data_IF_556815954377
#
_entry.id   IF_556815954377
#
_cell.length_a   1.000
_cell.length_b   1.000
_cell.length_c   1.000
_cell.angle_alpha   90.00
_cell.angle_beta   90.00
_cell.angle_gamma   90.00
#
_symmetry.space_group_name_H-M   'P 1'
#
loop_
_entity.id
_entity.type
_entity.pdbx_description
1 polymer ?
#
# COMPACT_ATOMS: atom_id res chain seq x y z
N UNK A 1 3.11 -22.08 11.22
CA UNK A 1 3.13 -21.05 10.05
C UNK A 1 5.03 -20.45 10.26
N UNK A 2 5.14 -20.52 8.68
CA UNK A 2 6.87 -20.86 8.70
C UNK A 2 7.02 -19.24 8.70
N UNK A 3 6.39 -18.35 8.92
CA UNK A 3 7.35 -16.52 9.26
C UNK A 3 7.08 -16.60 10.58
N UNK A 4 6.11 -17.30 11.51
CA UNK A 4 5.88 -16.87 13.03
C UNK A 4 4.83 -15.48 12.85
N UNK A 5 4.54 -15.16 12.49
CA UNK A 5 3.72 -13.93 12.33
C UNK A 5 4.53 -12.92 11.56
N UNK A 6 5.74 -12.68 11.51
CA UNK A 6 6.46 -12.11 10.35
C UNK A 6 6.54 -11.55 8.58
N UNK A 7 5.32 -12.33 8.53
CA UNK A 7 4.68 -11.83 7.11
C UNK A 7 4.22 -10.58 6.85
N UNK A 8 4.53 -10.11 6.09
CA UNK A 8 3.68 -8.99 5.29
C UNK A 8 2.53 -8.88 3.67
N UNK A 9 1.43 -8.32 3.72
CA UNK A 9 1.13 -8.31 2.82
C UNK A 9 1.00 -6.80 1.73
N UNK A 10 1.94 -6.94 0.90
CA UNK A 10 2.01 -6.07 -0.01
C UNK A 10 1.20 -5.90 -1.28
N UNK A 11 0.57 -4.89 -1.76
CA UNK A 11 -0.03 -5.05 -3.00
C UNK A 11 -0.40 -3.57 -3.61
N UNK A 12 -0.51 -3.66 -4.99
CA UNK A 12 0.05 -2.38 -6.32
C UNK A 12 -1.50 -2.49 -7.33
N UNK A 13 -1.91 -1.52 -7.67
CA UNK A 13 -2.55 -1.68 -9.00
C UNK A 13 -1.82 -2.16 -10.60
N UNK A 14 -0.80 -2.85 -10.11
CA UNK A 14 -0.15 -2.96 -11.17
C UNK A 14 0.46 -1.93 -12.40
N UNK A 15 1.28 -1.30 -12.33
CA UNK A 15 2.05 -0.72 -13.07
C UNK A 15 2.95 -1.21 -14.77
N UNK A 16 3.37 -2.26 -14.84
CA UNK A 16 4.15 -3.31 -15.88
C UNK A 16 3.67 -3.49 -16.93
N UNK A 17 3.23 -3.05 -17.84
CA UNK A 17 2.45 -3.93 -18.83
C UNK A 17 2.71 -4.67 -19.56
N UNK A 18 3.87 -4.92 -19.53
CA UNK A 18 4.80 -5.57 -20.87
C UNK A 18 5.36 -7.01 -19.94
N UNK A 19 5.47 -7.25 -18.52
CA UNK A 19 5.82 -8.30 -18.13
C UNK A 19 4.17 -9.21 -17.69
N UNK A 20 2.88 -8.42 -17.54
CA UNK A 20 1.52 -8.80 -17.70
C UNK A 20 1.36 -9.41 -19.32
N UNK A 21 1.56 -9.03 -19.97
CA UNK A 21 1.65 -9.44 -21.76
C UNK A 21 2.38 -10.56 -21.86
N UNK A 22 4.08 -10.57 -21.05
CA UNK A 22 4.88 -11.70 -21.59
C UNK A 22 4.37 -12.70 -20.53
N UNK A 23 3.69 -12.81 -19.39
CA UNK A 23 3.28 -13.71 -18.42
C UNK A 23 1.62 -14.76 -19.10
N UNK A 24 0.93 -13.97 -19.64
CA UNK A 24 -0.53 -14.10 -20.61
C UNK A 24 -0.99 -13.69 -19.60
N UNK A 25 -1.30 -12.78 -18.49
CA UNK A 25 -1.75 -12.48 -17.71
C UNK A 25 -2.55 -11.22 -18.46
N UNK A 26 -4.10 -10.93 -18.16
CA UNK A 26 -4.94 -9.94 -18.96
C UNK A 26 -4.20 -8.73 -18.19
N UNK A 27 -4.53 -7.46 -18.65
CA UNK A 27 -3.88 -6.28 -18.51
C UNK A 27 -5.58 -4.90 -18.72
N UNK A 28 -6.03 -5.12 -17.41
CA UNK A 28 -7.47 -4.83 -17.88
C UNK A 28 -7.00 -3.17 -17.73
N UNK A 29 -8.16 -2.04 -18.04
CA UNK A 29 -7.97 -0.85 -17.87
C UNK A 29 -7.56 -0.19 -16.64
N UNK A 30 -6.94 1.10 -16.40
CA UNK A 30 -6.60 1.48 -15.45
C UNK A 30 -7.75 1.75 -14.14
N UNK A 31 -8.92 1.93 -14.15
CA UNK A 31 -10.09 1.92 -13.09
C UNK A 31 -10.48 0.71 -13.09
N UNK A 32 -10.39 -0.10 -13.62
CA UNK A 32 -10.64 -1.69 -13.42
C UNK A 32 -9.48 -1.94 -12.26
N UNK A 33 -8.32 -2.20 -12.77
CA UNK A 33 -7.01 -2.74 -12.03
C UNK A 33 -7.64 -2.37 -10.28
N UNK A 34 -7.81 -0.89 -10.10
CA UNK A 34 -8.44 -0.38 -8.95
C UNK A 34 -9.40 -1.10 -8.46
N UNK A 35 -10.35 -1.30 -8.86
CA UNK A 35 -11.92 -1.50 -8.50
C UNK A 35 -10.92 -3.37 -7.78
N UNK A 36 -10.93 -3.90 -8.68
CA UNK A 36 -10.09 -5.39 -8.06
C UNK A 36 -9.57 -5.03 -7.39
N UNK A 37 -8.34 -4.40 -6.99
CA UNK A 37 -7.45 -4.30 -5.81
C UNK A 37 -8.07 -3.93 -4.93
N UNK A 38 -9.36 -3.20 -4.96
CA UNK A 38 -10.51 -2.71 -3.79
C UNK A 38 -10.92 -4.12 -3.00
N UNK A 39 -11.60 -5.00 -4.15
CA UNK A 39 -12.03 -6.00 -4.05
C UNK A 39 -10.93 -7.09 -3.28
N UNK A 40 -9.81 -6.90 -3.62
CA UNK A 40 -9.02 -8.19 -3.05
C UNK A 40 -8.66 -7.51 -1.91
N UNK A 41 -8.29 -6.52 -1.11
CA UNK A 41 -8.28 -6.14 0.00
C UNK A 41 -9.58 -6.06 1.11
N UNK A 42 -10.38 -6.27 0.43
CA UNK A 42 -11.79 -6.68 1.10
C UNK A 42 -11.87 -8.18 1.69
N UNK A 43 -11.40 -8.95 0.64
CA UNK A 43 -11.33 -10.12 0.49
C UNK A 43 -10.64 -11.04 1.59
N UNK A 44 -8.99 -9.99 1.01
CA UNK A 44 -8.30 -10.43 2.38
C UNK A 44 -8.29 -10.60 3.81
N UNK A 45 -9.42 -9.04 3.66
CA UNK A 45 -9.72 -8.45 5.28
C UNK A 45 -10.89 -9.37 6.16
N UNK A 46 -11.85 -9.82 5.12
CA UNK A 46 -12.72 -11.09 5.18
C UNK A 46 -12.05 -12.55 6.17
N UNK A 47 -10.99 -12.61 4.99
CA UNK A 47 -10.40 -14.07 5.22
C UNK A 47 -9.48 -14.06 6.36
N UNK A 48 -9.02 -12.96 6.95
CA UNK A 48 -8.69 -12.94 8.72
C UNK A 48 -9.45 -12.28 9.54
N UNK A 49 -10.75 -12.27 8.98
CA UNK A 49 -11.72 -12.13 9.89
C UNK A 49 -12.49 -13.68 10.58
N UNK A 50 -13.43 -13.47 11.69
CA UNK A 50 -14.37 -14.79 12.06
C UNK A 50 -15.23 -15.05 10.98
N UNK A 51 -15.24 -13.69 9.89
CA UNK A 51 -16.57 -14.08 8.65
C UNK A 51 -15.95 -15.04 7.51
N UNK A 52 -16.47 -16.29 7.16
CA UNK A 52 -15.77 -17.05 6.29
C UNK A 52 -16.54 -17.28 5.16
N UNK A 53 -17.82 -16.27 5.34
CA UNK A 53 -19.22 -16.41 4.51
C UNK A 53 -18.99 -15.97 2.51
N UNK A 54 -19.47 -16.22 1.42
CA UNK A 54 -19.61 -15.51 0.42
C UNK A 54 -18.78 -13.98 0.77
N UNK A 55 -18.25 -13.59 -0.43
CA UNK A 55 -17.72 -12.65 -1.27
C UNK A 55 -18.50 -12.23 -2.93
N UNK A 56 -19.33 -11.36 -2.44
CA UNK A 56 -19.68 -10.95 -3.58
C UNK A 56 -19.77 -9.24 -4.33
N UNK A 57 -18.57 -9.04 -4.72
CA UNK A 57 -18.31 -8.01 -5.61
C UNK A 57 -18.27 -7.90 -6.74
N UNK A 58 -17.95 -7.15 -7.55
CA UNK A 58 -17.98 -6.71 -9.15
C UNK A 58 -17.36 -7.63 -10.22
N UNK A 59 -15.77 -7.51 -9.51
CA UNK A 59 -15.19 -8.35 -10.11
C UNK A 59 -14.43 -10.20 -9.39
N UNK A 60 -14.87 -10.09 -8.55
CA UNK A 60 -14.68 -11.41 -7.49
C UNK A 60 -16.11 -11.95 -7.16
N UNK A 61 -16.39 -13.21 -7.58
CA UNK A 61 -17.75 -13.93 -6.47
C UNK A 61 -16.92 -15.04 -6.03
N UNK A 62 -17.23 -15.34 -4.52
CA UNK A 62 -16.41 -15.99 -3.67
C UNK A 62 -17.91 -16.84 -3.30
N UNK A 63 -17.68 -18.44 -2.85
CA UNK A 63 -18.79 -19.18 -2.10
C UNK A 63 -18.65 -19.20 -1.12
N UNK A 64 -17.02 -19.20 -0.72
CA UNK A 64 -16.07 -18.81 0.61
C UNK A 64 -15.17 -18.05 0.71
N UNK A 65 -14.81 -17.47 1.57
CA UNK A 65 -13.81 -17.05 1.86
C UNK A 65 -12.98 -17.85 2.75
N UNK A 66 -12.59 -18.69 2.91
CA UNK A 66 -11.65 -19.92 4.02
C UNK A 66 -10.22 -19.78 3.76
N UNK A 67 -9.70 -19.08 5.17
CA UNK A 67 -8.16 -19.52 5.26
C UNK A 67 -8.03 -19.84 6.04
N UNK A 68 -7.29 -21.93 6.16
CA UNK A 68 -6.91 -22.45 6.94
C UNK A 68 -5.72 -22.96 6.32
N UNK A 69 -4.92 -22.94 7.47
CA UNK A 69 -4.69 -22.32 8.53
C UNK A 69 -4.91 -20.87 8.79
N UNK A 70 -5.14 -20.14 9.70
CA UNK A 70 -5.57 -18.73 9.72
C UNK A 70 -3.79 -18.49 9.94
N UNK A 71 -3.48 -16.97 9.91
CA UNK A 71 -2.46 -16.31 9.52
C UNK A 71 -1.66 -15.75 11.51
N UNK A 72 -0.78 -16.04 12.09
CA UNK A 72 -0.47 -16.02 13.50
C UNK A 72 -1.26 -14.40 13.39
N UNK A 73 -2.05 -13.97 13.61
CA UNK A 73 -2.86 -12.58 13.51
C UNK A 73 -2.73 -11.99 12.14
N UNK A 74 -3.15 -10.60 12.06
CA UNK A 74 -3.48 -10.12 10.77
C UNK A 74 -1.84 -9.61 10.18
N UNK A 75 -1.84 -10.19 9.04
CA UNK A 75 -0.81 -9.97 8.27
C UNK A 75 -0.44 -8.44 8.17
N UNK A 76 0.73 -6.98 8.66
CA UNK A 76 0.31 -5.82 8.02
C UNK A 76 0.08 -5.92 6.71
N UNK A 77 -0.95 -5.06 6.13
CA UNK A 77 -1.05 -4.63 4.65
C UNK A 77 -0.04 -2.78 4.22
N UNK A 78 0.76 -3.72 3.41
CA UNK A 78 1.44 -2.13 2.59
C UNK A 78 0.42 -2.08 0.75
N UNK A 79 -0.22 -0.54 0.82
CA UNK A 79 -0.50 -0.50 -0.24
C UNK A 79 0.64 0.74 -0.74
N UNK A 80 1.23 0.30 -2.38
CA UNK A 80 2.16 1.25 -2.78
C UNK A 80 1.39 2.29 -3.99
N UNK A 81 2.39 3.06 -3.87
CA UNK A 81 1.66 4.43 -5.53
C UNK A 81 1.33 5.22 -4.34
N UNK A 82 0.87 6.34 -5.26
CA UNK A 82 1.07 7.94 -4.81
C UNK A 82 -0.45 8.68 -5.71
N UNK A 83 -1.16 7.54 -6.20
CA UNK A 83 -2.42 8.14 -6.50
C UNK A 83 -3.53 8.78 -5.72
N UNK A 84 -3.63 10.50 -6.01
CA UNK A 84 -4.68 11.09 -4.57
C UNK A 84 -6.13 10.42 -4.45
N UNK A 85 -6.49 10.44 -5.40
CA UNK A 85 -8.09 9.85 -5.46
C UNK A 85 -8.18 8.45 -5.27
N UNK A 86 -7.71 7.40 -5.62
CA UNK A 86 -7.99 6.66 -5.71
C UNK A 86 -6.69 5.58 -4.52
N UNK A 87 -5.38 5.18 -4.61
CA UNK A 87 -4.61 5.24 -4.21
C UNK A 87 -4.55 5.89 -2.35
N UNK A 88 -4.60 6.77 -2.30
CA UNK A 88 -4.10 7.32 -1.13
C UNK A 88 -5.51 7.14 -0.11
N UNK A 89 -6.94 7.30 -1.12
CA UNK A 89 -8.29 6.46 -0.30
C UNK A 89 -8.18 5.46 0.42
N UNK A 90 -7.56 4.35 -0.63
CA UNK A 90 -7.36 2.93 0.15
C UNK A 90 -6.19 2.64 0.98
N UNK A 91 -5.84 3.42 0.63
CA UNK A 91 -4.35 3.80 1.77
C UNK A 91 -4.95 4.01 3.23
N UNK A 92 -5.71 5.09 3.11
CA UNK A 92 -6.50 5.72 4.25
C UNK A 92 -7.45 4.80 4.79
N UNK A 93 -8.05 4.06 3.55
CA UNK A 93 -9.20 3.00 3.90
C UNK A 93 -8.74 1.61 4.64
N UNK A 94 -7.34 1.17 4.07
CA UNK A 94 -7.14 -0.51 4.33
C UNK A 94 -5.65 -0.86 4.68
N UNK A 95 -4.70 0.24 4.47
CA UNK A 95 -3.20 -0.09 4.80
C UNK A 95 -2.87 0.28 6.22
N UNK A 96 -1.97 -0.52 6.50
CA UNK A 96 -1.16 -0.21 8.14
C UNK A 96 0.54 1.00 7.03
N UNK A 97 0.26 0.29 6.13
CA UNK A 97 1.99 0.81 5.42
C UNK A 97 1.68 1.71 4.09
N UNK A 98 1.79 2.97 3.99
CA UNK A 98 1.79 3.36 2.80
C UNK A 98 3.49 3.31 2.09
N UNK A 99 3.76 2.35 1.19
CA UNK A 99 4.50 2.57 0.24
C UNK A 99 4.61 3.83 -0.80
N UNK A 100 5.36 5.26 -0.68
CA UNK A 100 5.50 6.29 -1.65
C UNK A 100 6.91 6.12 -2.79
N UNK A 101 6.31 6.46 -4.00
CA UNK A 101 7.42 6.71 -5.11
C UNK A 101 7.84 8.03 -5.16
N UNK A 102 7.58 9.35 -3.97
CA UNK A 102 7.41 10.75 -4.20
C UNK A 102 9.39 10.76 -3.95
N UNK A 103 9.42 11.71 -5.36
CA UNK A 103 11.10 11.46 -5.49
C UNK A 103 11.59 13.07 -4.65
N UNK A 104 10.58 14.07 -4.48
CA UNK A 104 11.35 15.21 -3.50
C UNK A 104 10.34 14.99 -2.53
N UNK A 105 11.18 15.90 -1.33
CA UNK A 105 10.55 15.82 0.37
C UNK A 105 8.95 16.63 -0.07
N UNK A 106 9.07 17.71 -1.34
CA UNK A 106 8.08 18.62 -1.42
C UNK A 106 6.74 17.81 -1.68
N UNK A 107 7.19 16.91 -2.81
CA UNK A 107 5.78 16.13 -3.19
C UNK A 107 5.52 15.20 -1.97
N UNK A 108 6.33 14.06 -1.17
CA UNK A 108 6.25 13.19 -0.28
C UNK A 108 4.80 14.07 0.63
N UNK A 109 5.72 15.19 0.89
CA UNK A 109 4.98 16.33 2.20
C UNK A 109 3.35 16.88 1.28
N UNK A 110 3.70 17.24 0.32
CA UNK A 110 1.94 17.12 -0.40
C UNK A 110 1.28 16.09 -0.27
N UNK A 111 1.75 14.83 -0.76
CA UNK A 111 0.69 13.50 -0.89
C UNK A 111 0.77 13.10 0.13
N UNK A 112 1.51 13.77 1.72
CA UNK A 112 0.84 13.11 3.01
C UNK A 112 -0.34 14.43 3.70
N UNK A 113 -0.72 15.24 3.09
CA UNK A 113 -1.51 16.14 3.44
C UNK A 113 -2.51 15.52 2.46
N UNK A 114 -2.44 15.07 1.31
CA UNK A 114 -3.71 14.45 0.63
C UNK A 114 -4.22 13.13 1.22
N UNK A 115 -3.36 12.29 1.74
CA UNK A 115 -3.66 11.73 2.91
C UNK A 115 -4.12 11.33 3.99
N UNK A 116 -3.95 12.77 4.36
CA UNK A 116 -4.34 13.49 5.34
C UNK A 116 -6.08 13.56 5.90
N UNK A 117 -6.25 14.48 4.44
CA UNK A 117 -8.06 14.41 3.93
C UNK A 117 -8.37 13.25 3.96
N UNK A 118 -8.06 12.49 3.26
CA UNK A 118 -8.28 11.15 3.43
C UNK A 118 -9.38 10.28 4.77
N UNK A 119 -7.64 10.82 5.01
CA UNK A 119 -8.32 9.97 6.96
C UNK A 119 -9.11 10.67 7.99
N UNK A 120 -9.23 12.13 7.59
CA UNK A 120 -9.86 12.88 8.41
C UNK A 120 -11.49 12.38 7.53
N UNK A 121 -11.67 12.36 6.49
CA UNK A 121 -13.07 12.04 5.68
C UNK A 121 -13.51 10.65 6.34
N UNK A 122 -12.43 9.87 6.80
CA UNK A 122 -13.07 8.74 7.61
C UNK A 122 -12.69 8.01 8.95
N UNK A 123 -12.55 9.48 9.66
CA UNK A 123 -12.52 9.48 11.25
C UNK A 123 -11.07 8.29 11.71
N UNK A 124 -10.37 8.29 10.59
CA UNK A 124 -8.70 7.42 11.16
C UNK A 124 -7.62 8.17 11.34
N UNK A 125 -6.95 7.86 12.45
CA UNK A 125 -5.87 8.80 12.52
C UNK A 125 -4.67 8.32 11.63
N UNK A 126 -4.19 9.39 11.05
CA UNK A 126 -2.82 9.25 10.20
C UNK A 126 -1.47 8.89 10.45
N UNK A 127 -1.59 8.96 11.72
CA UNK A 127 -0.23 8.36 12.57
C UNK A 127 -0.54 6.53 12.81
N UNK A 128 -1.76 6.13 12.56
CA UNK A 128 -1.99 4.65 12.47
C UNK A 128 -1.06 4.11 11.59
N UNK A 129 -0.97 4.88 10.26
CA UNK A 129 -0.85 4.79 8.92
C UNK A 129 1.29 5.00 8.96
N UNK A 130 2.20 3.59 8.90
CA UNK A 130 3.06 4.20 8.88
C UNK A 130 3.80 4.42 7.30
N UNK A 131 4.29 5.72 7.29
CA UNK A 131 5.14 5.94 5.59
C UNK A 131 6.26 5.47 5.15
N UNK A 132 6.47 5.06 4.07
CA UNK A 132 8.07 4.13 3.83
C UNK A 132 7.49 5.19 2.18
N UNK A 133 9.15 5.03 1.89
CA UNK A 133 9.35 5.64 0.35
C UNK A 133 10.33 4.60 0.21
N UNK A 134 10.04 4.18 -1.50
CA UNK A 134 10.99 3.75 -2.24
C UNK A 134 12.13 4.41 -2.78
N UNK A 135 13.06 4.70 -2.04
CA UNK A 135 14.19 5.19 -3.20
C UNK A 135 14.90 4.68 -4.28
N UNK A 136 14.61 5.28 -5.68
CA UNK A 136 15.38 4.49 -6.59
C UNK A 136 17.03 5.60 -6.28
N UNK A 137 17.72 4.50 -7.04
CA UNK A 137 19.19 4.79 -7.70
C UNK A 137 19.11 6.35 -8.27
N UNK A 138 18.06 7.18 -8.81
CA UNK A 138 17.81 8.59 -9.71
C UNK A 138 18.84 9.48 -8.71
N UNK A 139 18.96 9.65 -7.13
CA UNK A 139 19.89 10.36 -6.39
C UNK A 139 20.80 8.98 -6.61
N UNK A 140 21.95 9.00 -7.34
CA UNK A 140 23.10 8.42 -7.54
C UNK A 140 23.81 8.54 -6.60
N UNK A 141 23.64 7.76 -5.60
CA UNK A 141 24.60 7.76 -4.36
C UNK A 141 26.01 7.56 -4.34
N UNK A 142 26.40 7.16 -5.32
CA UNK A 142 28.07 7.33 -5.11
C UNK A 142 28.61 8.45 -6.12
N UNK A 143 27.67 8.85 -6.53
CA UNK A 143 28.60 9.97 -7.39
C UNK A 143 28.14 11.33 -6.39
N UNK A 144 26.40 11.12 -6.22
CA UNK A 144 26.91 12.24 -5.31
C UNK A 144 26.09 12.16 -3.80
N UNK A 145 26.75 11.59 -2.94
CA UNK A 145 26.53 11.46 -1.48
C UNK A 145 25.78 12.44 -0.87
N UNK A 146 26.27 13.72 -0.98
CA UNK A 146 25.72 15.12 -0.08
C UNK A 146 24.34 15.24 -0.60
N UNK A 147 23.90 15.51 -2.34
CA UNK A 147 22.79 15.52 -2.39
C UNK A 147 21.72 14.24 -1.34
N UNK A 148 22.14 12.99 -1.21
CA UNK A 148 21.57 11.75 -0.90
C UNK A 148 21.02 12.10 0.30
N UNK A 149 22.41 12.70 0.91
CA UNK A 149 21.72 13.01 2.52
C UNK A 149 21.24 14.27 2.89
N UNK A 150 21.40 14.87 1.69
CA UNK A 150 20.49 16.81 2.18
C UNK A 150 18.21 15.88 2.16
N UNK A 151 18.38 15.05 0.67
CA UNK A 151 17.18 14.49 0.67
C UNK A 151 16.50 13.51 1.77
N UNK A 152 17.28 13.25 2.36
CA UNK A 152 16.78 12.38 3.31
C UNK A 152 16.90 12.50 4.56
N UNK A 153 17.46 13.66 4.80
CA UNK A 153 17.48 14.82 6.23
C UNK A 153 15.92 15.31 6.06
N UNK A 154 15.15 15.69 5.11
CA UNK A 154 13.67 16.53 5.26
C UNK A 154 12.78 15.53 5.29
N UNK A 155 13.26 14.28 4.69
CA UNK A 155 12.23 13.23 5.33
C UNK A 155 11.89 12.75 6.88
N UNK A 156 13.30 12.76 7.35
CA UNK A 156 13.20 12.22 9.04
C UNK A 156 12.29 12.75 9.73
N UNK A 157 12.55 14.61 9.15
CA UNK A 157 11.56 15.24 10.19
C UNK A 157 9.94 15.31 9.89
N UNK A 158 9.53 14.82 8.48
CA UNK A 158 8.15 14.72 8.49
C UNK A 158 7.80 13.33 8.80
N UNK A 159 8.54 12.84 9.54
CA UNK A 159 8.26 11.22 9.92
C UNK A 159 9.01 10.37 11.46
N UNK A 160 8.47 11.11 12.57
CA UNK A 160 8.83 11.02 13.65
C UNK A 160 8.53 9.59 14.08
N UNK A 161 9.72 8.47 13.87
CA UNK A 161 9.78 7.29 14.49
C UNK A 161 9.87 7.45 15.86
N UNK A 162 8.86 6.90 16.14
CA UNK A 162 8.74 6.09 17.28
C UNK A 162 9.26 5.18 17.63
N UNK A 163 10.68 5.98 18.60
CA UNK A 163 11.28 4.99 19.28
C UNK A 163 10.82 4.20 20.88
N UNK A 164 10.63 3.23 20.44
CA UNK A 164 9.82 2.53 22.01
C UNK A 164 10.05 0.84 21.80
#
# INVERSE_FOLDING_TARGET
>A
MLSQGRSTLSLGAAWYEREHLALGIPYPPLRQRFEMLEETLQICSQMWSDNDGPYQGKHYQLAETICEPKPIGRPPVIIGGDGEKKTLRMVAQYADIWNSNAVTPEEAQHKIEVLAKHCDALGRDLRQIRKTVMIGLQYRPFIDPAAFWRGNEVLRETNPVHSG
#
